data_IF_806743482088
#
_entry.id   IF_806743482088
#
_cell.length_a   1.000
_cell.length_b   1.000
_cell.length_c   1.000
_cell.angle_alpha   90.00
_cell.angle_beta   90.00
_cell.angle_gamma   90.00
#
_symmetry.space_group_name_H-M   'P 1'
#
loop_
_entity.id
_entity.type
_entity.pdbx_description
1 polymer ?
#
# COMPACT_ATOMS: atom_id res chain seq x y z
N UNK A 1 -20.37 -4.40 21.47
CA UNK A 1 -19.44 -4.39 20.61
C UNK A 1 -20.06 -3.64 19.03
N UNK A 2 -19.24 -2.76 19.20
CA UNK A 2 -19.26 -1.48 17.82
C UNK A 2 -18.73 -2.80 16.84
N UNK A 3 -19.47 -3.14 15.88
CA UNK A 3 -19.06 -4.02 14.14
C UNK A 3 -16.85 -3.86 13.76
N UNK A 4 -16.99 -2.08 14.40
CA UNK A 4 -14.83 -1.74 13.76
C UNK A 4 -14.42 -2.46 15.32
N UNK A 5 -14.76 -2.70 16.45
CA UNK A 5 -14.14 -3.75 17.39
C UNK A 5 -14.37 -5.11 17.00
N UNK A 6 -14.99 -5.53 16.85
CA UNK A 6 -14.94 -6.78 16.40
C UNK A 6 -14.13 -7.16 14.71
N UNK A 7 -14.12 -5.83 14.29
CA UNK A 7 -13.08 -6.24 12.78
C UNK A 7 -11.72 -6.59 13.26
N UNK A 8 -11.26 -5.43 14.22
CA UNK A 8 -9.91 -5.30 14.76
C UNK A 8 -9.40 -6.44 15.94
N UNK A 9 -10.28 -6.65 16.60
CA UNK A 9 -10.67 -7.84 17.59
C UNK A 9 -10.54 -10.05 16.61
N UNK A 10 -10.89 -9.58 15.21
CA UNK A 10 -10.18 -10.67 14.51
C UNK A 10 -8.94 -10.52 14.27
N UNK A 11 -8.83 -9.46 13.76
CA UNK A 11 -7.17 -9.18 12.92
C UNK A 11 -6.31 -9.16 14.05
N UNK A 12 -6.52 -8.74 14.98
CA UNK A 12 -5.52 -8.96 16.26
C UNK A 12 -4.91 -10.40 16.31
N UNK A 13 -6.35 -11.18 16.59
CA UNK A 13 -6.50 -12.89 16.49
C UNK A 13 -5.55 -13.74 14.84
N UNK A 14 -6.31 -13.06 13.99
CA UNK A 14 -5.16 -13.75 12.86
C UNK A 14 -3.96 -13.46 12.63
N UNK A 15 -3.63 -12.28 12.84
CA UNK A 15 -2.08 -11.43 12.14
C UNK A 15 -1.37 -11.74 13.44
N UNK A 16 -2.11 -12.16 14.76
CA UNK A 16 -1.38 -11.98 16.07
C UNK A 16 -0.38 -10.65 16.47
N UNK A 17 -1.26 -9.78 16.44
CA UNK A 17 -1.09 -8.63 17.01
C UNK A 17 -0.94 -8.29 18.67
N UNK A 18 -0.11 -8.17 19.22
CA UNK A 18 0.15 -8.24 20.35
C UNK A 18 0.09 -6.98 21.74
N UNK A 19 0.32 -5.72 20.52
CA UNK A 19 0.42 -4.11 21.09
C UNK A 19 -0.94 -3.65 20.81
N UNK A 20 -1.39 -3.03 21.45
CA UNK A 20 -2.32 -2.19 21.59
C UNK A 20 -2.11 -0.64 21.31
N UNK A 21 -2.70 -0.18 20.42
CA UNK A 21 -2.64 0.78 19.85
C UNK A 21 -3.67 2.11 19.88
N UNK A 22 -3.27 3.40 20.12
CA UNK A 22 -4.43 4.43 20.74
C UNK A 22 -5.03 4.65 19.44
N UNK A 23 -6.29 3.47 18.62
CA UNK A 23 -6.78 4.49 17.98
C UNK A 23 -8.15 4.88 17.90
N UNK A 24 -8.59 6.23 17.70
CA UNK A 24 -9.85 6.31 17.60
C UNK A 24 -10.93 6.33 16.14
N UNK A 25 -11.81 5.94 15.86
CA UNK A 25 -12.82 5.79 14.95
C UNK A 25 -13.95 6.97 14.68
N UNK A 26 -13.60 7.73 13.55
CA UNK A 26 -14.30 8.78 13.72
C UNK A 26 -15.44 8.81 12.14
N UNK A 27 -16.76 8.42 12.64
CA UNK A 27 -17.72 8.39 11.73
C UNK A 27 -18.02 9.52 11.18
N UNK A 28 -18.11 10.05 9.94
CA UNK A 28 -18.36 11.08 9.14
C UNK A 28 -19.44 11.52 7.66
N UNK A 29 -19.51 12.36 7.03
CA UNK A 29 -19.92 12.66 6.19
C UNK A 29 -19.35 13.80 5.22
N UNK A 30 -18.10 13.81 5.99
CA UNK A 30 -17.24 14.71 5.48
C UNK A 30 -15.65 14.71 5.95
N UNK A 31 -14.82 14.08 5.57
CA UNK A 31 -13.52 13.55 6.08
C UNK A 31 -12.74 14.59 6.27
N UNK A 32 -13.13 15.78 5.34
CA UNK A 32 -12.33 16.85 4.81
C UNK A 32 -12.18 17.92 6.30
N UNK A 33 -13.00 17.88 6.68
CA UNK A 33 -13.44 18.81 7.71
C UNK A 33 -12.95 18.11 8.76
N UNK A 34 -13.46 16.75 9.31
CA UNK A 34 -12.74 16.42 10.22
C UNK A 34 -10.90 16.32 9.93
N UNK A 35 -10.73 15.85 8.80
CA UNK A 35 -9.14 15.94 8.64
C UNK A 35 -8.70 17.27 9.34
N UNK A 36 -9.25 18.48 8.93
CA UNK A 36 -8.75 19.86 9.13
C UNK A 36 -8.85 20.40 10.99
N UNK A 37 -9.61 19.57 11.19
CA UNK A 37 -9.61 19.62 12.92
C UNK A 37 -8.43 19.38 13.82
N UNK A 38 -8.36 18.10 12.71
CA UNK A 38 -7.43 17.35 13.94
C UNK A 38 -5.66 17.51 13.12
N UNK A 39 -5.76 19.24 12.25
CA UNK A 39 -4.67 19.42 11.66
C UNK A 39 -4.01 20.26 12.88
N UNK A 40 -2.85 20.10 13.93
CA UNK A 40 -2.34 20.87 14.91
C UNK A 40 -1.14 21.73 14.12
N UNK A 41 -0.88 21.40 13.21
CA UNK A 41 0.08 22.78 12.80
C UNK A 41 -0.21 23.25 11.37
N UNK A 42 0.18 24.73 11.30
CA UNK A 42 -0.15 25.61 10.00
C UNK A 42 0.37 24.74 8.78
N UNK A 43 1.91 24.15 8.89
CA UNK A 43 2.13 23.20 7.52
C UNK A 43 0.83 22.10 7.20
N UNK A 44 0.55 21.47 8.37
CA UNK A 44 -0.55 20.12 8.56
C UNK A 44 -1.38 20.93 8.17
N UNK A 45 -2.49 22.22 8.40
CA UNK A 45 -3.24 22.73 8.00
C UNK A 45 -3.55 22.78 6.30
N UNK A 46 -2.24 23.83 5.78
CA UNK A 46 -1.86 23.99 4.19
C UNK A 46 -1.78 22.66 3.52
N UNK A 47 -1.25 21.54 4.29
CA UNK A 47 -1.50 19.87 3.05
C UNK A 47 -3.00 19.81 3.27
N UNK A 48 -3.24 19.41 4.31
CA UNK A 48 -4.95 19.19 4.37
C UNK A 48 -5.93 19.93 3.52
N UNK A 49 -5.65 21.56 3.38
CA UNK A 49 -6.40 22.58 2.46
C UNK A 49 -5.94 22.33 0.69
N UNK A 50 -4.61 21.85 0.16
CA UNK A 50 -3.98 21.41 -0.55
C UNK A 50 -5.33 20.45 -1.10
N UNK A 51 -4.77 19.31 -0.16
CA UNK A 51 -5.70 17.76 -0.16
C UNK A 51 -7.23 18.07 -0.62
N UNK A 52 -7.73 19.00 -0.60
CA UNK A 52 -9.39 18.75 -0.12
C UNK A 52 -9.88 18.11 -0.79
N UNK A 53 -9.84 18.20 -2.28
CA UNK A 53 -10.39 17.34 -3.60
C UNK A 53 -10.31 15.84 -3.16
N UNK A 54 -8.81 15.57 -2.98
CA UNK A 54 -8.75 14.24 -2.65
C UNK A 54 -9.43 13.76 -1.47
N UNK A 55 -9.53 14.33 -0.48
CA UNK A 55 -10.39 13.95 0.82
C UNK A 55 -11.77 14.15 0.72
N UNK A 56 -13.05 14.56 -0.20
CA UNK A 56 -13.86 14.61 -0.65
C UNK A 56 -13.89 13.60 -1.68
N UNK A 57 -13.07 13.10 -2.67
CA UNK A 57 -13.31 12.11 -3.12
C UNK A 57 -12.84 10.79 -2.07
N UNK A 58 -12.33 10.60 -1.30
CA UNK A 58 -12.42 9.76 -0.24
C UNK A 58 -13.27 8.88 0.71
N UNK A 59 -13.28 7.61 0.71
CA UNK A 59 -14.44 7.33 1.71
C UNK A 59 -13.30 6.67 3.05
N UNK A 60 -12.61 6.32 3.42
CA UNK A 60 -11.80 6.86 4.54
C UNK A 60 -10.29 7.33 5.01
N UNK A 61 -10.08 7.84 5.69
CA UNK A 61 -8.38 7.73 6.08
C UNK A 61 -7.71 7.62 7.36
N UNK A 62 -6.40 7.40 7.04
CA UNK A 62 -5.72 6.92 8.51
C UNK A 62 -5.14 8.26 8.81
N UNK A 63 -5.26 9.00 9.83
CA UNK A 63 -4.58 9.83 10.41
C UNK A 63 -3.45 9.39 11.00
N UNK A 64 -2.22 9.64 11.06
CA UNK A 64 -0.94 9.53 11.96
C UNK A 64 -0.77 10.25 13.28
N UNK A 65 -0.35 10.02 13.91
CA UNK A 65 0.04 11.08 15.44
C UNK A 65 0.76 12.00 15.20
N UNK A 66 1.01 13.07 15.86
CA UNK A 66 2.29 14.29 15.49
C UNK A 66 2.88 14.37 17.22
N UNK A 67 2.97 15.25 16.70
CA UNK A 67 4.02 15.82 17.96
C UNK A 67 2.76 16.18 19.32
N UNK A 68 1.61 16.87 19.00
CA UNK A 68 0.89 17.51 20.16
C UNK A 68 -0.32 16.23 20.20
N UNK A 69 -0.61 15.16 19.61
CA UNK A 69 -1.15 14.56 19.53
C UNK A 69 -0.86 13.02 19.10
N UNK A 70 -0.95 11.92 19.93
CA UNK A 70 -0.35 10.88 20.33
C UNK A 70 -1.12 9.90 19.52
N UNK A 71 -2.22 9.89 18.75
CA UNK A 71 -3.40 9.00 18.60
C UNK A 71 -3.56 8.92 17.53
N UNK A 72 -3.53 7.62 16.91
CA UNK A 72 -3.95 7.11 15.51
C UNK A 72 -5.60 7.75 15.40
N UNK A 73 -6.33 8.64 13.93
CA UNK A 73 -7.65 7.94 13.63
C UNK A 73 -7.63 7.60 12.86
N UNK A 74 -8.74 6.83 12.49
CA UNK A 74 -9.38 6.39 11.23
C UNK A 74 -11.17 7.27 11.08
N UNK A 75 -10.71 7.75 10.29
CA UNK A 75 -12.02 8.08 9.67
C UNK A 75 -12.75 7.65 8.55
N UNK A 76 -13.61 7.33 8.82
CA UNK A 76 -14.81 6.75 8.12
C UNK A 76 -16.02 7.47 7.24
N UNK A 77 -16.24 7.58 6.00
CA UNK A 77 -17.48 8.08 5.40
C UNK A 77 -18.50 7.19 5.64
N UNK A 78 -19.84 8.13 5.72
CA UNK A 78 -21.13 6.82 6.20
C UNK A 78 -21.33 5.97 4.95
N UNK A 79 -21.42 6.39 3.87
CA UNK A 79 -22.32 5.72 3.12
C UNK A 79 -20.66 3.94 3.12
N UNK A 80 -19.66 3.73 3.42
CA UNK A 80 -18.96 2.84 3.56
C UNK A 80 -19.69 1.94 4.45
N UNK A 81 -21.04 2.12 5.69
CA UNK A 81 -21.68 1.43 6.07
C UNK A 81 -22.99 0.71 5.47
N UNK A 82 -23.47 1.39 4.30
CA UNK A 82 -25.06 1.34 3.77
C UNK A 82 -24.99 0.59 2.96
N UNK A 83 -23.60 -0.03 2.22
CA UNK A 83 -24.00 -0.63 0.48
C UNK A 83 -23.36 -2.51 0.36
N UNK A 84 -22.11 -2.19 1.11
CA UNK A 84 -21.02 -3.11 0.20
C UNK A 84 -20.24 -3.86 0.82
N UNK A 85 -20.28 -3.79 2.70
CA UNK A 85 -19.32 -4.76 3.63
C UNK A 85 -18.06 -4.10 2.88
N UNK A 86 -17.80 -3.34 2.49
CA UNK A 86 -16.49 -2.57 2.13
C UNK A 86 -15.93 -2.15 3.11
N UNK A 87 -16.66 -1.67 4.07
CA UNK A 87 -16.26 -1.27 5.53
C UNK A 87 -15.03 -1.84 5.88
N UNK A 88 -15.07 -3.22 6.07
CA UNK A 88 -14.71 -4.54 6.94
C UNK A 88 -13.21 -4.66 6.06
N UNK A 89 -13.09 -4.64 4.68
CA UNK A 89 -12.04 -4.17 4.34
C UNK A 89 -11.35 -3.18 4.47
N UNK A 90 -12.17 -1.93 4.72
CA UNK A 90 -11.59 -0.35 4.72
C UNK A 90 -10.99 -0.30 5.97
N UNK A 91 -11.50 -0.77 7.14
CA UNK A 91 -11.08 -1.03 8.39
C UNK A 91 -9.78 -1.75 8.61
N UNK A 92 -10.00 -3.12 8.18
CA UNK A 92 -8.22 -3.95 8.36
C UNK A 92 -7.47 -3.47 7.27
N UNK A 93 -7.79 -2.95 6.29
CA UNK A 93 -6.42 -1.89 5.20
C UNK A 93 -6.02 -0.95 5.92
N UNK A 94 -6.50 -0.23 6.51
CA UNK A 94 -6.18 1.08 7.11
C UNK A 94 -5.79 0.84 8.59
N UNK A 95 -6.32 -0.44 9.33
CA UNK A 95 -5.75 -1.29 10.18
C UNK A 95 -3.95 -1.62 10.25
N UNK A 96 -3.61 -2.56 9.34
CA UNK A 96 -2.77 -2.80 8.95
C UNK A 96 -1.97 -1.24 8.51
N UNK A 97 -2.00 -0.51 7.90
CA UNK A 97 -1.41 0.53 7.58
C UNK A 97 -0.26 1.06 9.53
N UNK A 98 -1.62 1.53 10.28
CA UNK A 98 -1.40 1.81 11.10
C UNK A 98 -0.38 1.36 12.18
N UNK A 99 -0.20 -0.11 11.81
CA UNK A 99 1.14 -0.56 12.49
C UNK A 99 2.21 -0.84 12.19
N UNK A 100 2.02 -1.03 10.82
CA UNK A 100 3.40 -0.53 9.72
C UNK A 100 3.90 0.50 10.03
N UNK A 101 3.19 1.69 10.51
CA UNK A 101 3.58 2.97 10.78
C UNK A 101 3.67 3.12 12.39
N UNK A 102 3.16 2.36 12.98
CA UNK A 102 3.50 2.26 14.37
C UNK A 102 4.99 1.52 14.77
N UNK A 103 5.39 0.51 13.89
CA UNK A 103 6.53 -0.23 14.03
C UNK A 103 7.48 0.83 13.25
N UNK A 104 7.21 1.91 12.38
CA UNK A 104 8.32 3.03 11.96
C UNK A 104 8.29 4.32 12.98
N UNK A 105 7.35 4.79 14.02
CA UNK A 105 7.74 5.58 14.83
C UNK A 105 8.50 4.51 15.99
N UNK A 106 8.27 3.74 16.08
CA UNK A 106 9.36 2.68 17.26
C UNK A 106 10.92 2.52 16.30
N UNK A 107 10.88 1.93 15.22
CA UNK A 107 12.14 1.94 14.80
C UNK A 107 13.31 3.14 14.27
N UNK A 108 12.58 4.06 13.92
CA UNK A 108 13.34 5.23 13.73
C UNK A 108 13.00 6.51 14.92
N UNK A 109 12.08 6.12 15.82
CA UNK A 109 12.19 7.02 17.11
C UNK A 109 11.59 8.69 16.60
N UNK A 110 10.17 8.43 15.52
CA UNK A 110 9.88 9.62 14.87
C UNK A 110 8.32 10.08 15.67
N UNK A 111 8.60 11.19 16.31
CA UNK A 111 7.79 11.64 16.68
C UNK A 111 6.34 12.27 15.93
N UNK A 112 6.76 13.05 15.00
CA UNK A 112 5.49 13.49 14.14
C UNK A 112 5.81 12.44 12.74
N UNK A 113 5.07 11.71 12.81
CA UNK A 113 4.50 10.92 11.40
C UNK A 113 3.59 11.74 10.29
N UNK A 114 3.51 12.18 10.83
CA UNK A 114 2.19 13.34 9.71
C UNK A 114 3.50 14.14 8.89
N UNK A 115 4.99 14.93 9.40
CA UNK A 115 5.44 15.53 8.83
C UNK A 115 6.79 14.84 8.42
N UNK A 116 7.04 13.62 8.75
CA UNK A 116 8.26 12.70 8.91
C UNK A 116 8.52 12.57 7.58
N UNK A 117 9.95 12.46 7.44
CA UNK A 117 10.76 11.90 6.10
C UNK A 117 11.69 11.17 6.74
N UNK A 118 12.01 9.68 6.38
CA UNK A 118 12.39 8.66 6.82
C UNK A 118 13.81 7.94 5.29
N UNK A 119 14.72 7.00 6.26
CA UNK A 119 15.57 6.74 4.84
C UNK A 119 14.27 5.46 4.35
N UNK A 120 14.75 5.30 3.34
CA UNK A 120 13.92 3.93 2.25
C UNK A 120 12.10 4.61 2.41
N UNK A 121 11.88 4.90 2.73
CA UNK A 121 10.48 6.04 2.77
C UNK A 121 10.09 5.31 1.48
N UNK A 122 10.46 5.20 0.39
CA UNK A 122 9.67 4.75 -1.03
C UNK A 122 9.11 3.32 -0.72
N UNK A 123 10.26 2.03 -0.45
CA UNK A 123 10.02 1.19 0.29
C UNK A 123 9.41 0.69 1.15
N UNK A 124 9.30 1.56 2.02
CA UNK A 124 8.22 0.99 2.97
C UNK A 124 6.89 1.63 2.75
N UNK A 125 7.00 2.68 1.91
CA UNK A 125 5.54 2.84 1.35
C UNK A 125 4.67 2.02 0.65
N UNK A 126 5.68 1.27 -0.45
CA UNK A 126 5.43 0.47 -1.40
C UNK A 126 5.02 -0.86 -0.48
N UNK A 127 5.82 -1.48 0.27
CA UNK A 127 5.60 -2.90 1.01
C UNK A 127 4.39 -2.37 2.28
N UNK A 128 4.03 -1.60 2.85
CA UNK A 128 2.81 -1.29 3.75
C UNK A 128 1.54 -1.26 2.43
N UNK A 129 2.25 -0.54 1.79
CA UNK A 129 0.45 -0.77 0.87
C UNK A 129 0.34 -2.19 0.24
N UNK A 130 1.23 -2.71 -0.17
CA UNK A 130 0.57 -4.24 -0.30
C UNK A 130 0.52 -5.20 0.23
N UNK A 131 1.17 -4.99 1.81
CA UNK A 131 0.44 -5.27 3.20
C UNK A 131 -0.78 -5.22 3.19
N UNK A 132 -1.36 -3.80 3.03
CA UNK A 132 -2.63 -3.13 3.37
C UNK A 132 -3.57 -4.03 2.62
N UNK A 133 -3.46 -4.25 1.39
CA UNK A 133 -4.09 -4.65 0.58
C UNK A 133 -4.23 -6.25 0.47
N UNK A 134 -3.34 -7.12 0.92
CA UNK A 134 -3.46 -8.33 0.88
C UNK A 134 -4.10 -8.57 2.45
N UNK A 135 -3.73 -8.25 3.42
CA UNK A 135 -4.28 -8.59 4.77
C UNK A 135 -5.56 -7.62 4.90
N UNK A 136 -5.96 -6.96 4.34
CA UNK A 136 -7.36 -6.46 4.14
C UNK A 136 -7.96 -6.87 3.36
N UNK A 137 -7.88 -7.41 2.42
CA UNK A 137 -8.82 -8.41 1.42
C UNK A 137 -8.62 -9.18 1.90
N UNK A 138 -7.41 -10.37 2.63
CA UNK A 138 -7.86 -11.77 3.06
C UNK A 138 -8.66 -11.76 4.19
N UNK A 139 -8.65 -10.73 5.34
CA UNK A 139 -10.05 -10.65 6.46
C UNK A 139 -11.01 -10.44 5.65
N UNK A 140 -11.33 -9.48 4.83
CA UNK A 140 -12.63 -9.26 3.99
C UNK A 140 -13.14 -10.41 3.54
N UNK A 141 -12.71 -10.89 2.85
CA UNK A 141 -13.14 -12.15 2.01
C UNK A 141 -13.04 -13.62 3.07
N UNK A 142 -12.71 -13.98 4.00
CA UNK A 142 -12.92 -14.37 4.97
C UNK A 142 -14.47 -14.50 6.07
N UNK A 143 -14.52 -13.22 6.35
CA UNK A 143 -15.98 -12.38 6.90
C UNK A 143 -17.14 -12.76 5.88
N UNK A 144 -17.49 -12.90 4.54
CA UNK A 144 -18.30 -12.58 3.48
C UNK A 144 -18.62 -14.06 3.22
N UNK A 145 -19.99 -14.06 2.79
CA UNK A 145 -20.67 -14.89 2.32
C UNK A 145 -19.86 -15.94 1.10
N UNK A 146 -20.24 -17.22 0.91
CA UNK A 146 -19.15 -17.79 -1.14
C UNK A 146 -19.75 -16.72 -2.02
N UNK A 147 -21.08 -16.78 -1.78
CA UNK A 147 -21.34 -15.92 -2.85
C UNK A 147 -20.95 -14.33 -2.90
N UNK A 148 -20.70 -13.82 -2.45
CA UNK A 148 -19.98 -12.30 -1.65
C UNK A 148 -18.42 -12.95 -3.03
N UNK A 149 -18.30 -14.04 -2.22
CA UNK A 149 -16.42 -14.35 -2.59
C UNK A 149 -16.12 -14.51 -4.06
N UNK A 150 -17.06 -15.10 -5.07
CA UNK A 150 -17.41 -15.40 -6.26
C UNK A 150 -17.60 -13.89 -6.88
N UNK A 151 -18.09 -12.89 -6.64
CA UNK A 151 -18.47 -11.45 -7.11
C UNK A 151 -16.58 -10.76 -6.92
N UNK A 152 -15.83 -10.78 -5.92
CA UNK A 152 -15.29 -10.78 -5.85
C UNK A 152 -13.41 -11.06 -7.04
N UNK A 153 -13.85 -12.26 -6.68
CA UNK A 153 -13.09 -12.78 -7.85
C UNK A 153 -13.16 -12.14 -9.52
N UNK A 154 -14.23 -12.05 -9.69
CA UNK A 154 -14.96 -11.94 -10.97
C UNK A 154 -14.40 -10.28 -11.01
N UNK A 155 -14.69 -9.24 -10.05
CA UNK A 155 -14.31 -8.32 -9.44
C UNK A 155 -12.77 -7.92 -10.10
N UNK A 156 -11.77 -8.45 -9.72
CA UNK A 156 -10.21 -8.84 -9.41
C UNK A 156 -10.12 -8.86 -11.24
N UNK A 157 -10.45 -10.13 -11.70
CA UNK A 157 -10.55 -10.76 -13.09
C UNK A 157 -10.60 -9.12 -13.82
N UNK A 158 -11.92 -8.64 -13.56
CA UNK A 158 -12.36 -7.20 -14.22
C UNK A 158 -11.16 -6.35 -14.35
N UNK A 159 -10.55 -6.21 -13.14
CA UNK A 159 -9.31 -5.37 -13.29
C UNK A 159 -7.98 -5.56 -13.83
N UNK A 160 -7.68 -6.57 -13.77
CA UNK A 160 -6.39 -7.19 -14.82
C UNK A 160 -6.13 -5.98 -16.48
N UNK A 161 -7.22 -6.16 -17.02
CA UNK A 161 -7.14 -4.93 -17.77
C UNK A 161 -6.62 -3.36 -18.07
N UNK A 162 -7.28 -3.33 -16.56
CA UNK A 162 -6.96 -1.77 -16.18
C UNK A 162 -5.36 -1.69 -15.65
N UNK A 163 -5.15 -2.59 -14.79
CA UNK A 163 -3.61 -2.77 -14.20
C UNK A 163 -2.91 -3.07 -15.50
N UNK A 164 -3.48 -3.60 -16.62
CA UNK A 164 -2.23 -3.97 -17.78
C UNK A 164 -2.00 -2.66 -18.60
N UNK A 165 -2.95 -1.87 -18.93
CA UNK A 165 -2.80 -0.54 -19.06
C UNK A 165 -1.90 0.19 -18.76
N UNK A 166 -1.49 0.15 -17.34
CA UNK A 166 -0.84 1.23 -16.41
C UNK A 166 0.65 0.91 -16.49
N UNK A 167 0.69 -0.64 -15.81
CA UNK A 167 1.91 -1.49 -15.31
C UNK A 167 2.19 -2.30 -16.95
N UNK A 168 2.08 -2.24 -17.99
CA UNK A 168 2.86 -2.63 -19.11
C UNK A 168 4.06 -1.73 -19.51
N UNK A 169 3.91 -0.32 -19.25
CA UNK A 169 5.19 0.39 -19.96
C UNK A 169 6.20 0.87 -18.85
N UNK A 170 5.66 2.02 -17.46
CA UNK A 170 6.63 2.37 -16.66
C UNK A 170 6.06 1.90 -14.98
N UNK A 171 6.53 0.79 -14.82
CA UNK A 171 6.41 0.37 -13.39
C UNK A 171 6.59 1.10 -12.55
N UNK A 172 8.20 1.58 -12.57
CA UNK A 172 8.68 2.69 -11.29
C UNK A 172 8.21 4.08 -11.17
N UNK A 173 7.23 4.26 -12.36
CA UNK A 173 6.13 5.59 -12.28
C UNK A 173 4.95 5.29 -12.00
N UNK A 174 4.72 3.68 -11.50
CA UNK A 174 3.22 3.28 -11.25
C UNK A 174 3.32 2.38 -10.10
N UNK A 175 4.26 2.67 -8.98
CA UNK A 175 4.56 1.67 -7.81
C UNK A 175 3.41 1.54 -6.82
N UNK A 176 2.52 2.76 -7.04
CA UNK A 176 0.92 2.27 -6.15
C UNK A 176 0.47 1.21 -6.67
N UNK A 177 -0.06 1.79 -8.39
CA UNK A 177 -0.72 0.69 -8.91
C UNK A 177 -0.01 -0.66 -8.89
N UNK A 178 0.64 -1.04 -8.75
CA UNK A 178 1.68 -2.25 -8.84
C UNK A 178 1.60 -2.40 -7.23
N UNK A 179 1.25 -2.17 -5.94
CA UNK A 179 1.28 -2.54 -4.82
C UNK A 179 -0.28 -3.00 -5.05
N UNK A 180 -1.24 -1.98 -4.81
CA UNK A 180 -2.45 -2.19 -5.11
C UNK A 180 -3.23 -3.92 -5.92
N UNK A 181 -2.62 -3.96 -6.87
CA UNK A 181 -3.18 -4.77 -8.38
C UNK A 181 -1.64 -5.83 -7.26
N UNK A 182 -0.79 -6.28 -6.82
CA UNK A 182 -0.21 -7.10 -6.20
C UNK A 182 -0.57 -7.85 -4.53
N UNK A 183 -1.14 -6.56 -3.94
CA UNK A 183 -1.50 -6.93 -2.61
C UNK A 183 -2.90 -8.00 -3.15
N UNK A 184 -3.35 -7.20 -3.74
CA UNK A 184 -4.87 -8.19 -4.22
C UNK A 184 -4.57 -9.46 -4.48
N UNK A 185 -3.98 -9.43 -5.68
CA UNK A 185 -3.37 -11.36 -6.32
C UNK A 185 -3.27 -11.68 -5.22
N UNK A 186 -1.87 -11.52 -4.25
CA UNK A 186 -1.54 -12.54 -3.40
C UNK A 186 -2.76 -13.17 -2.21
N UNK A 187 -3.66 -11.88 -2.03
CA UNK A 187 -4.70 -12.27 -1.17
C UNK A 187 -5.95 -13.00 -1.81
N UNK A 188 -5.68 -13.08 -3.19
CA UNK A 188 -6.98 -14.12 -4.00
C UNK A 188 -6.06 -15.46 -3.97
N UNK A 189 -4.53 -15.84 -3.98
CA UNK A 189 -3.89 -16.71 -4.26
C UNK A 189 -3.93 -18.04 -2.91
N UNK A 190 -3.81 -16.64 -1.82
CA UNK A 190 -4.33 -17.46 -0.64
C UNK A 190 -5.50 -18.33 -0.32
N UNK A 191 -6.52 -17.44 -0.75
CA UNK A 191 -7.99 -18.06 -0.59
C UNK A 191 -8.19 -19.30 -1.86
N UNK A 192 -7.60 -19.69 -3.04
CA UNK A 192 -8.33 -20.33 -4.08
C UNK A 192 -7.64 -21.75 -3.79
N UNK A 193 -6.94 -21.90 -2.98
CA UNK A 193 -5.89 -23.22 -3.16
C UNK A 193 -4.89 -23.06 -4.66
N UNK A 194 -5.25 -22.28 -5.59
CA UNK A 194 -4.89 -22.14 -6.72
C UNK A 194 -3.99 -20.91 -7.07
N UNK A 195 -2.34 -21.38 -7.56
CA UNK A 195 -1.32 -20.16 -8.57
C UNK A 195 -2.22 -19.36 -9.28
N UNK A 196 -2.84 -18.00 -8.57
CA UNK A 196 -2.73 -17.18 -9.23
C UNK A 196 -1.68 -16.83 -9.52
N UNK A 197 -1.21 -17.17 -11.20
CA UNK A 197 0.22 -16.74 -11.96
C UNK A 197 -0.28 -15.42 -12.05
N UNK A 198 1.35 -14.46 -11.58
CA UNK A 198 1.46 -13.00 -12.07
C UNK A 198 1.49 -13.29 -13.54
N UNK A 199 0.47 -12.64 -14.23
CA UNK A 199 0.53 -11.91 -15.27
C UNK A 199 1.78 -12.01 -16.37
N UNK A 200 2.19 -12.79 -17.28
CA UNK A 200 3.26 -12.71 -17.91
C UNK A 200 4.51 -11.73 -18.06
N UNK A 201 3.56 -10.33 -18.04
CA UNK A 201 4.35 -9.07 -18.16
C UNK A 201 5.57 -8.95 -17.16
N UNK A 202 4.63 -9.25 -15.53
CA UNK A 202 5.76 -9.19 -14.77
C UNK A 202 6.30 -9.92 -13.98
N UNK A 203 6.21 -11.23 -15.18
CA UNK A 203 7.20 -12.68 -14.57
C UNK A 203 8.67 -11.90 -15.25
N UNK A 204 8.50 -11.49 -16.82
CA UNK A 204 9.63 -11.45 -17.51
C UNK A 204 10.14 -10.09 -17.09
N UNK A 205 9.74 -9.46 -16.16
CA UNK A 205 10.08 -7.98 -15.40
C UNK A 205 11.50 -7.85 -14.64
N UNK A 206 11.94 -7.06 -14.41
CA UNK A 206 12.86 -6.98 -13.11
C UNK A 206 12.23 -6.89 -11.83
N UNK A 207 11.46 -6.49 -12.20
CA UNK A 207 10.76 -6.15 -11.12
C UNK A 207 9.88 -7.65 -10.03
N UNK A 208 10.22 -8.83 -10.72
CA UNK A 208 9.76 -10.36 -10.50
C UNK A 208 10.40 -11.12 -9.19
N UNK A 209 11.61 -10.21 -8.95
CA UNK A 209 12.75 -10.32 -7.63
C UNK A 209 12.03 -9.57 -6.46
N UNK A 210 11.97 -8.19 -6.67
CA UNK A 210 10.95 -7.91 -5.76
C UNK A 210 9.61 -8.08 -4.76
N UNK A 211 8.58 -8.75 -6.26
CA UNK A 211 7.29 -9.01 -5.93
C UNK A 211 7.58 -10.41 -5.19
N UNK A 212 8.92 -11.22 -5.88
CA UNK A 212 8.81 -12.92 -4.52
C UNK A 212 9.51 -12.49 -3.33
N UNK A 213 10.03 -11.37 -3.44
CA UNK A 213 10.83 -11.28 -2.17
C UNK A 213 9.71 -11.39 -1.31
N UNK A 214 8.50 -10.09 -1.27
CA UNK A 214 7.10 -9.87 -0.62
C UNK A 214 7.01 -11.01 -0.34
N UNK A 215 6.14 -11.54 -1.52
CA UNK A 215 5.56 -12.93 -1.59
C UNK A 215 5.75 -13.78 -0.29
N UNK A 216 7.19 -14.09 -0.30
CA UNK A 216 7.94 -14.94 0.71
C UNK A 216 7.73 -14.38 2.22
N UNK A 217 7.61 -13.26 2.64
CA UNK A 217 7.41 -12.24 3.64
C UNK A 217 6.23 -11.54 3.80
N UNK A 218 5.11 -11.89 3.31
CA UNK A 218 4.13 -10.85 3.21
C UNK A 218 3.28 -10.75 4.32
N UNK A 219 3.34 -11.83 5.31
CA UNK A 219 2.65 -12.86 6.02
C UNK A 219 3.67 -12.51 7.92
N UNK A 220 4.94 -12.13 7.40
CA UNK A 220 5.59 -11.81 8.16
C UNK A 220 5.00 -10.73 10.03
N UNK A 221 4.89 -10.60 10.50
CA UNK A 221 4.35 -10.01 11.82
C UNK A 221 4.57 -8.23 11.54
N UNK A 222 6.16 -8.19 12.08
CA UNK A 222 6.46 -7.37 11.68
C UNK A 222 6.48 -6.62 10.18
N UNK A 223 6.55 -5.75 9.72
CA UNK A 223 6.90 -4.77 8.61
C UNK A 223 8.43 -5.05 8.55
N UNK A 224 8.81 -4.99 9.58
CA UNK A 224 10.74 -4.82 9.30
C UNK A 224 11.78 -6.35 9.11
N UNK A 225 10.40 -7.27 9.30
CA UNK A 225 10.99 -8.78 9.43
C UNK A 225 11.34 -9.04 7.97
N UNK A 226 12.96 -9.41 7.60
CA UNK A 226 13.54 -9.09 6.48
C UNK A 226 13.48 -7.72 5.51
N UNK A 227 13.10 -7.08 6.41
CA UNK A 227 13.26 -5.40 5.46
C UNK A 227 14.57 -5.26 4.72
N UNK A 228 15.65 -4.94 5.35
CA UNK A 228 16.75 -5.18 4.35
C UNK A 228 17.25 -5.45 3.42
N UNK A 229 16.44 -6.75 3.19
CA UNK A 229 16.90 -7.64 1.75
C UNK A 229 15.90 -7.03 1.28
N UNK A 230 14.48 -7.05 1.25
CA UNK A 230 13.53 -6.34 0.70
C UNK A 230 13.53 -4.86 0.10
N UNK A 231 14.05 -4.02 0.95
CA UNK A 231 14.95 -2.43 0.07
C UNK A 231 16.12 -2.59 -0.58
N UNK A 232 16.69 -3.90 -0.73
CA UNK A 232 17.65 -4.34 -1.12
C UNK A 232 17.03 -4.28 -2.60
N UNK A 233 16.61 -5.21 -2.57
CA UNK A 233 15.87 -5.58 -3.91
C UNK A 233 14.37 -4.39 -4.70
N UNK A 234 14.39 -3.66 -3.60
CA UNK A 234 13.76 -2.51 -4.23
C UNK A 234 14.58 -1.79 -4.95
N UNK A 235 15.52 -1.41 -4.32
CA UNK A 235 16.91 -0.19 -4.70
C UNK A 235 16.98 -0.86 -5.90
N UNK A 236 17.60 -2.11 -6.18
CA UNK A 236 17.88 -3.11 -7.69
C UNK A 236 17.13 -3.00 -8.47
N UNK A 237 15.84 -3.19 -8.19
CA UNK A 237 14.64 -2.56 -9.20
C UNK A 237 14.61 -1.55 -9.59
N UNK A 238 14.51 -0.29 -9.02
CA UNK A 238 14.70 1.38 -9.20
C UNK A 238 15.55 1.50 -10.26
N UNK A 239 16.94 1.19 -9.81
CA UNK A 239 18.33 1.07 -10.18
C UNK A 239 18.12 0.83 -11.53
N UNK A 240 18.08 -0.66 -11.83
CA UNK A 240 18.39 -1.15 -13.27
C UNK A 240 16.84 -0.40 -14.06
N UNK A 241 15.69 -0.11 -13.48
CA UNK A 241 14.98 1.13 -14.57
C UNK A 241 15.69 2.13 -14.92
N UNK A 242 16.47 3.11 -14.00
CA UNK A 242 16.76 4.23 -14.33
C UNK A 242 17.99 4.02 -15.69
N UNK A 243 18.75 2.86 -15.45
CA UNK A 243 20.03 2.60 -16.83
C UNK A 243 19.12 1.67 -17.89
N UNK A 244 17.72 1.62 -17.89
CA UNK A 244 17.23 1.28 -19.09
C UNK A 244 16.66 2.48 -19.53
N UNK A 245 16.58 3.77 -19.44
CA UNK A 245 15.81 4.78 -19.36
C UNK A 245 17.55 5.74 -19.87
N UNK A 246 18.42 5.17 -19.48
CA UNK A 246 19.48 6.49 -19.67
C UNK A 246 20.01 6.32 -21.31
N UNK A 247 19.70 7.39 -21.91
CA UNK A 247 19.81 7.78 -23.74
C UNK A 247 21.36 6.79 -23.82
N UNK A 248 20.50 5.66 -24.73
CA UNK A 248 22.27 4.86 -25.33
C UNK A 248 23.19 6.03 -26.30
N UNK A 249 23.92 7.00 -25.75
CA UNK A 249 24.65 7.46 -26.25
C UNK A 249 25.44 6.08 -27.28
N UNK A 250 25.13 5.49 -28.54
CA UNK A 250 25.85 5.14 -29.29
C UNK A 250 27.36 6.16 -29.88
N UNK A 251 27.86 5.68 -29.18
CA UNK A 251 29.59 6.26 -29.87
C UNK A 251 29.84 5.48 -30.69
N UNK A 252 28.98 6.07 -32.04
CA UNK A 252 29.85 5.60 -33.40
C UNK A 252 31.07 6.69 -33.37
N UNK A 253 32.12 5.84 -32.81
CA UNK A 253 33.53 6.35 -33.30
C UNK A 253 33.87 5.29 -34.73
N UNK A 254 33.46 5.83 -35.57
CA UNK A 254 33.86 5.24 -37.17
C UNK A 254 35.58 5.68 -37.20
N UNK A 255 36.17 4.74 -37.18
CA UNK A 255 37.89 4.53 -36.97
C UNK A 255 37.83 4.57 -38.65
N UNK A 256 37.29 5.80 -39.70
CA UNK A 256 37.80 5.30 -41.20
C UNK A 256 39.18 6.49 -41.20
N UNK A 257 40.05 6.01 -40.93
CA UNK A 257 41.38 6.49 -41.86
C UNK A 257 41.31 6.00 -43.04
N UNK A 258 40.80 7.52 -43.96
CA UNK A 258 41.28 7.74 -45.35
C UNK A 258 42.60 8.64 -45.68
N UNK A 259 43.41 6.98 -46.05
CA UNK A 259 44.75 8.05 -46.68
C UNK A 259 44.38 8.46 -47.95
N UNK A 260 45.04 9.51 -48.38
CA UNK A 260 45.30 10.32 -49.29
C UNK A 260 46.08 9.65 -50.37
N UNK A 261 45.44 9.23 -51.69
CA UNK A 261 46.02 8.85 -52.78
C UNK A 261 46.23 9.76 -53.80
#
# INVERSE_FOLDING_TARGET
MSLVQNIIETYNLVYQVKKDYPLEIIVTTDLYNERLKLANTKCDQAIVTASRQELENSSKLLVLPDEADQHYYLLLHEDLFDESQQYCQAIAYEYTRLIDYADIQEKYQVANLRAAQFPDSACFLFLAEVRAWYRGFNLYYNLISAENKAVLFSYLCGTVPEYESVLSFDLGAHMQALAEFYGQALAIGAYVNFDVSLPDYLNRHHVHELLKALHDNIDNPSIFDNYEMINQTYEDFIFRKAKDLEPHVHSHCCNHIHHDH
#
